data_IF_543217990062
#
_entry.id   IF_543217990062
#
_cell.length_a   1.000
_cell.length_b   1.000
_cell.length_c   1.000
_cell.angle_alpha   90.00
_cell.angle_beta   90.00
_cell.angle_gamma   90.00
#
_symmetry.space_group_name_H-M   'P 1'
#
loop_
_entity.id
_entity.type
_entity.pdbx_description
1 polymer ?
#
# COMPACT_ATOMS: atom_id res chain seq x y z
N UNK A 1 5.54 -2.73 -9.24
CA UNK A 1 6.23 -3.67 -7.76
C UNK A 1 7.70 -2.55 -7.76
N UNK A 2 8.13 -2.37 -8.75
CA UNK A 2 9.51 -1.28 -8.53
C UNK A 2 8.99 0.23 -7.42
N UNK A 3 8.01 0.46 -7.34
CA UNK A 3 7.88 1.60 -6.33
C UNK A 3 7.74 1.17 -5.06
N UNK A 4 7.21 0.13 -5.40
CA UNK A 4 7.05 -0.34 -3.55
C UNK A 4 8.11 -1.60 -3.03
N UNK A 5 9.37 -1.69 -3.96
CA UNK A 5 9.84 -2.83 -3.64
C UNK A 5 11.01 -2.65 -1.76
N UNK A 6 10.81 -1.02 -1.84
CA UNK A 6 11.65 -0.94 -0.25
C UNK A 6 10.66 -1.35 0.73
N UNK A 7 9.17 -1.54 0.86
CA UNK A 7 8.35 -2.57 1.59
C UNK A 7 7.96 -3.34 1.96
N UNK A 8 8.29 -4.31 0.84
CA UNK A 8 7.50 -5.73 0.51
C UNK A 8 8.83 -6.30 0.32
N UNK A 9 8.48 -7.49 0.81
CA UNK A 9 9.51 -8.56 -0.07
C UNK A 9 8.82 -9.38 -1.42
N UNK A 10 7.40 -9.25 -1.77
CA UNK A 10 6.69 -10.05 -2.50
C UNK A 10 5.38 -8.74 -3.22
N UNK A 11 5.27 -9.10 -4.22
CA UNK A 11 3.79 -8.59 -4.86
C UNK A 11 3.62 -9.79 -5.91
N UNK A 12 2.41 -10.57 -5.85
CA UNK A 12 2.53 -11.22 -6.50
C UNK A 12 0.53 -10.84 -7.18
N UNK A 13 0.40 -11.42 -8.40
CA UNK A 13 -1.33 -11.22 -8.80
C UNK A 13 -2.36 -12.47 -8.27
N UNK A 14 -3.44 -12.26 -7.62
CA UNK A 14 -3.85 -12.84 -6.87
C UNK A 14 -5.27 -13.48 -7.71
N UNK A 15 -5.67 -14.50 -7.93
CA UNK A 15 -7.16 -14.74 -8.22
C UNK A 15 -8.01 -14.99 -7.26
N UNK A 16 -7.93 -14.83 -6.35
CA UNK A 16 -8.99 -15.62 -5.28
C UNK A 16 -9.55 -13.70 -4.95
N UNK A 17 -9.12 -12.44 -5.16
CA UNK A 17 -9.98 -11.49 -4.95
C UNK A 17 -10.84 -10.92 -5.96
N UNK A 18 -11.73 -10.76 -4.86
CA UNK A 18 -13.06 -10.70 -6.54
C UNK A 18 -13.15 -8.84 -6.69
N UNK A 19 -13.40 -8.27 -5.40
CA UNK A 19 -13.98 -6.49 -5.19
C UNK A 19 -12.68 -6.16 -5.00
N UNK A 20 -11.90 -6.43 -4.38
CA UNK A 20 -10.83 -5.81 -3.57
C UNK A 20 -9.55 -5.21 -4.48
N UNK A 21 -8.88 -4.59 -4.50
CA UNK A 21 -7.36 -4.33 -5.63
C UNK A 21 -6.33 -4.97 -5.33
N UNK A 22 -6.56 -4.67 -3.98
CA UNK A 22 -5.00 -5.82 -2.68
C UNK A 22 -5.15 -5.93 -2.08
N UNK A 23 -4.45 -6.66 -1.03
CA UNK A 23 -4.39 -7.29 0.26
C UNK A 23 -3.01 -7.70 0.08
N UNK A 24 -2.82 -7.15 1.36
CA UNK A 24 -1.55 -7.89 2.24
C UNK A 24 -1.51 -9.14 3.00
N UNK A 25 -0.59 -9.81 2.99
CA UNK A 25 -0.86 -11.51 3.49
C UNK A 25 0.18 -11.65 3.94
N UNK A 26 0.82 -12.26 4.42
CA UNK A 26 2.12 -12.86 5.49
C UNK A 26 2.70 -12.03 6.62
N UNK A 27 2.11 -10.46 6.38
CA UNK A 27 2.03 -10.36 7.54
C UNK A 27 2.26 -10.34 8.99
N UNK A 28 3.12 -9.37 10.04
CA UNK A 28 3.28 -9.80 11.44
C UNK A 28 1.97 -9.92 12.08
N UNK A 29 1.17 -10.84 12.83
CA UNK A 29 -0.02 -10.60 13.74
C UNK A 29 0.10 -9.66 14.27
N UNK A 30 -1.33 -8.83 14.52
CA UNK A 30 -0.91 -7.55 15.91
C UNK A 30 -0.65 -7.66 16.95
N UNK A 31 -1.54 -9.12 18.09
CA UNK A 31 -0.73 -9.25 19.13
C UNK A 31 1.01 -9.89 19.43
N UNK A 32 1.57 -10.27 17.93
CA UNK A 32 3.24 -10.27 17.89
C UNK A 32 3.60 -9.01 17.98
N UNK A 33 3.24 -7.87 16.97
CA UNK A 33 3.39 -6.49 17.42
C UNK A 33 3.25 -5.80 18.21
N UNK A 34 2.56 -5.77 19.55
CA UNK A 34 1.87 -5.30 20.38
C UNK A 34 2.95 -5.49 21.68
N UNK A 35 3.47 -7.34 21.12
CA UNK A 35 4.29 -8.05 22.24
C UNK A 35 4.83 -7.44 22.10
N UNK A 36 5.72 -6.87 20.48
CA UNK A 36 7.46 -6.51 20.43
C UNK A 36 7.41 -5.06 20.94
N UNK A 37 6.45 -4.31 20.79
CA UNK A 37 6.38 -2.69 20.92
C UNK A 37 6.33 -2.62 22.50
N UNK A 38 6.16 -3.43 23.44
CA UNK A 38 6.03 -3.46 25.04
C UNK A 38 7.31 -3.97 25.27
N UNK A 39 7.58 -5.27 24.78
CA UNK A 39 9.56 -5.84 25.52
C UNK A 39 10.77 -4.89 24.64
N UNK A 40 10.39 -3.87 23.55
CA UNK A 40 11.45 -2.86 23.13
C UNK A 40 11.07 -2.22 24.37
N UNK A 41 10.04 -1.19 25.53
CA UNK A 41 10.07 -0.20 26.54
C UNK A 41 10.71 -1.04 27.36
N UNK A 42 10.49 -2.85 27.88
CA UNK A 42 11.24 -3.18 28.63
C UNK A 42 13.07 -3.24 28.87
N UNK A 43 13.71 -2.86 27.64
CA UNK A 43 15.07 -2.81 27.74
C UNK A 43 15.79 -3.98 27.58
N UNK A 44 15.32 -4.81 27.54
CA UNK A 44 15.53 -6.33 27.29
C UNK A 44 15.92 -6.94 25.94
N UNK A 45 17.64 -6.56 25.93
CA UNK A 45 17.82 -7.30 24.54
C UNK A 45 18.21 -8.28 23.98
N UNK A 46 17.67 -9.37 24.86
CA UNK A 46 17.69 -10.75 24.42
C UNK A 46 16.66 -11.32 24.43
N UNK A 47 15.48 -10.85 24.54
CA UNK A 47 13.87 -10.99 24.42
C UNK A 47 13.87 -10.09 23.07
N UNK A 48 14.47 -8.73 22.66
CA UNK A 48 14.18 -7.91 21.53
C UNK A 48 15.26 -8.74 20.17
N UNK A 49 16.17 -9.39 20.43
CA UNK A 49 16.73 -10.26 19.38
C UNK A 49 16.17 -11.36 19.21
N UNK A 50 15.58 -12.50 19.68
CA UNK A 50 14.68 -13.46 19.81
C UNK A 50 13.54 -12.82 18.55
N UNK A 51 12.34 -11.71 19.55
CA UNK A 51 11.38 -11.01 18.70
C UNK A 51 12.07 -10.72 17.13
N UNK A 52 13.24 -9.87 16.83
CA UNK A 52 13.56 -9.70 15.51
C UNK A 52 13.89 -10.87 14.57
N UNK A 53 14.44 -11.86 15.24
CA UNK A 53 14.63 -13.15 14.46
C UNK A 53 13.54 -13.83 13.93
N UNK A 54 12.54 -13.87 15.06
CA UNK A 54 11.12 -14.34 14.38
C UNK A 54 10.29 -13.54 13.38
N UNK A 55 10.77 -11.93 13.30
CA UNK A 55 9.57 -11.45 12.51
C UNK A 55 10.73 -11.27 11.60
N UNK A 56 11.95 -11.80 11.13
CA UNK A 56 12.86 -11.18 9.66
C UNK A 56 12.05 -12.97 8.76
N UNK A 57 11.30 -13.52 9.69
CA UNK A 57 11.37 -15.09 8.64
C UNK A 57 9.79 -14.79 8.17
N UNK A 58 8.75 -13.22 8.94
CA UNK A 58 7.62 -13.13 8.15
C UNK A 58 7.58 -12.75 6.69
N UNK A 59 7.36 -13.13 5.92
CA UNK A 59 7.27 -12.83 4.68
C UNK A 59 6.02 -12.10 4.40
N UNK A 60 6.16 -10.36 4.02
CA UNK A 60 4.57 -9.53 3.39
C UNK A 60 4.53 -9.59 2.07
N UNK A 61 3.46 -10.23 2.11
CA UNK A 61 3.47 -10.46 0.00
C UNK A 61 1.80 -9.37 -0.39
N UNK A 62 1.93 -8.88 -0.99
CA UNK A 62 0.95 -7.66 -1.74
C UNK A 62 0.15 -8.54 -3.01
N UNK A 63 -1.08 -9.26 -2.72
CA UNK A 63 -1.63 -9.61 -3.70
C UNK A 63 -2.55 -8.77 -4.30
N UNK A 64 -2.45 -8.90 -5.66
CA UNK A 64 -2.52 -7.68 -6.35
C UNK A 64 -4.08 -8.20 -7.21
N UNK A 65 -4.98 -7.80 -7.75
CA UNK A 65 -6.04 -8.09 -8.28
C UNK A 65 -6.00 -7.84 -9.86
N UNK A 66 -5.39 -7.79 -10.61
CA UNK A 66 -5.03 -7.43 -11.89
C UNK A 66 -6.29 -7.06 -13.00
N UNK A 67 -7.32 -7.57 -12.71
CA UNK A 67 -8.69 -7.82 -13.17
C UNK A 67 -9.26 -6.48 -12.27
N UNK A 68 -9.00 -5.85 -11.21
CA UNK A 68 -9.87 -4.48 -10.79
C UNK A 68 -9.99 -3.51 -11.72
N UNK A 69 -10.10 -3.13 -11.83
CA UNK A 69 -10.38 -1.44 -12.79
C UNK A 69 -9.82 -0.37 -12.61
N UNK A 70 -9.36 -0.34 -11.15
CA UNK A 70 -8.12 0.38 -10.73
C UNK A 70 -7.08 0.48 -11.08
N UNK A 71 -6.40 -1.34 -11.02
CA UNK A 71 -5.77 -1.63 -11.64
C UNK A 71 -5.09 -1.61 -13.14
N UNK A 72 -6.36 -1.72 -13.87
CA UNK A 72 -6.06 -1.74 -15.27
C UNK A 72 -6.25 -0.11 -15.94
N UNK A 73 -6.40 0.35 -15.29
CA UNK A 73 -6.44 2.05 -14.89
C UNK A 73 -4.75 2.39 -14.92
N UNK A 74 -4.81 1.87 -13.64
CA UNK A 74 -3.09 2.53 -13.69
C UNK A 74 -2.49 1.90 -14.46
N UNK A 75 -2.29 0.60 -14.97
CA UNK A 75 -1.50 -0.36 -16.28
C UNK A 75 -1.53 0.63 -17.10
N UNK A 76 -3.01 1.05 -17.88
CA UNK A 76 -2.92 1.93 -19.02
C UNK A 76 -2.08 3.43 -18.45
N UNK A 77 -2.29 4.30 -17.36
CA UNK A 77 -1.70 5.45 -17.43
C UNK A 77 -0.12 5.22 -16.93
N UNK A 78 0.32 4.03 -16.34
CA UNK A 78 2.07 4.37 -16.25
C UNK A 78 2.42 4.50 -18.38
N UNK A 79 1.73 3.99 -19.09
CA UNK A 79 1.99 3.98 -20.33
C UNK A 79 2.06 5.77 -21.09
N UNK A 80 1.59 6.29 -20.29
CA UNK A 80 1.10 7.67 -20.99
C UNK A 80 2.50 8.47 -21.11
N UNK A 81 2.27 9.27 -22.00
CA UNK A 81 3.67 10.29 -21.92
C UNK A 81 3.29 11.74 -21.38
N UNK A 82 2.23 12.10 -20.65
CA UNK A 82 2.06 12.49 -19.80
C UNK A 82 2.42 12.55 -18.36
N UNK A 83 3.40 13.42 -17.72
CA UNK A 83 4.34 13.48 -16.55
C UNK A 83 2.92 13.21 -15.39
N UNK A 84 2.25 14.28 -15.84
CA UNK A 84 1.12 14.05 -14.59
C UNK A 84 0.30 12.97 -14.18
N UNK A 85 -0.07 12.28 -15.07
CA UNK A 85 -0.85 11.03 -15.59
C UNK A 85 -0.18 9.94 -14.69
N UNK A 86 1.26 10.14 -15.29
CA UNK A 86 2.40 8.93 -14.36
C UNK A 86 2.32 9.52 -13.46
N UNK A 87 2.36 10.47 -12.35
CA UNK A 87 2.49 11.07 -11.19
C UNK A 87 1.54 10.43 -10.65
N UNK A 88 0.09 10.63 -11.27
CA UNK A 88 -1.10 10.23 -10.36
C UNK A 88 -1.11 8.76 -10.18
N UNK A 89 -1.23 8.10 -11.22
CA UNK A 89 -1.20 6.46 -11.15
C UNK A 89 0.01 6.09 -10.15
N UNK A 90 1.07 6.55 -10.36
CA UNK A 90 2.28 6.28 -9.43
C UNK A 90 1.81 6.14 -7.41
N UNK A 91 0.85 7.44 -7.56
CA UNK A 91 0.23 8.33 -6.27
C UNK A 91 -0.89 7.38 -5.62
N UNK A 92 -1.78 6.88 -6.83
CA UNK A 92 -2.62 5.65 -6.35
C UNK A 92 -2.34 4.73 -6.27
N UNK A 93 -1.18 3.82 -6.71
CA UNK A 93 -0.72 2.60 -6.64
C UNK A 93 -0.17 2.40 -5.45
N UNK A 94 0.49 3.61 -4.71
CA UNK A 94 1.15 3.73 -3.35
C UNK A 94 -0.32 3.45 -2.35
N UNK A 95 -1.33 4.72 -2.68
CA UNK A 95 -2.63 4.67 -1.80
C UNK A 95 -3.50 2.78 -1.79
N UNK A 96 -3.55 2.48 -2.97
CA UNK A 96 -3.86 1.28 -2.91
C UNK A 96 -2.82 0.06 -1.97
N UNK A 97 -1.94 0.46 -1.60
CA UNK A 97 -0.80 -0.43 -0.71
C UNK A 97 -1.34 0.59 0.55
N UNK A 98 -1.39 1.52 0.90
CA UNK A 98 -1.59 1.89 2.12
C UNK A 98 -2.72 1.18 2.44
N UNK A 99 -4.02 1.02 1.97
CA UNK A 99 -5.37 0.87 2.16
C UNK A 99 -5.34 -0.95 2.40
N UNK A 100 -4.46 -1.05 1.51
CA UNK A 100 -4.22 -2.59 1.96
C UNK A 100 -3.27 -3.05 3.45
N UNK A 101 -2.80 -2.08 4.05
CA UNK A 101 -1.85 -1.88 4.99
C UNK A 101 -3.00 -1.28 6.09
N UNK A 102 -3.88 -0.36 5.75
CA UNK A 102 -4.71 0.05 7.05
C UNK A 102 -6.08 -1.55 7.20
N UNK A 103 -6.05 -1.65 6.29
CA UNK A 103 -7.21 -3.18 6.19
C UNK A 103 -6.31 -3.95 7.21
N UNK A 104 -5.39 -4.45 6.83
CA UNK A 104 -4.87 -5.15 7.87
C UNK A 104 -4.21 -4.93 9.39
N UNK A 105 -4.25 -3.57 9.68
CA UNK A 105 -4.02 -3.27 11.01
C UNK A 105 -2.45 -2.94 10.85
N UNK A 106 -2.00 -3.42 10.15
CA UNK A 106 -0.16 -2.66 10.08
C UNK A 106 0.54 -1.49 9.76
N UNK A 107 -0.75 -0.60 9.56
CA UNK A 107 -0.33 1.34 9.57
C UNK A 107 -0.47 1.57 10.55
N UNK A 108 1.23 2.16 11.55
CA UNK A 108 1.46 2.96 12.66
C UNK A 108 0.75 4.47 12.63
N UNK A 109 0.62 5.11 11.60
CA UNK A 109 0.03 6.47 11.78
C UNK A 109 -0.43 7.01 9.67
N UNK A 110 -1.78 6.68 10.07
CA UNK A 110 -3.00 7.03 8.73
C UNK A 110 -1.94 8.21 8.39
N UNK A 111 -1.87 8.97 9.06
CA UNK A 111 -1.81 10.98 8.69
C UNK A 111 -0.51 10.96 7.41
N UNK A 112 0.39 10.06 7.63
CA UNK A 112 1.57 9.79 6.46
C UNK A 112 0.55 9.98 4.93
N UNK A 113 -0.59 9.25 4.91
CA UNK A 113 -0.71 9.32 3.29
C UNK A 113 -1.54 10.37 3.10
N UNK A 114 -2.25 11.27 4.26
CA UNK A 114 -3.15 12.92 3.78
C UNK A 114 -2.65 13.62 2.86
N UNK A 115 -0.93 13.76 2.43
CA UNK A 115 -0.99 14.59 1.28
C UNK A 115 -1.20 14.10 0.25
N UNK A 116 -0.51 12.70 -0.15
CA UNK A 116 -1.23 12.02 -1.18
C UNK A 116 -2.68 11.56 -1.80
N UNK A 117 -3.51 11.48 -0.70
CA UNK A 117 -4.52 11.70 -0.64
C UNK A 117 -5.65 12.88 -1.17
N UNK A 118 -4.94 13.81 -0.69
CA UNK A 118 -5.27 15.42 -1.12
C UNK A 118 -4.79 15.77 -2.59
N UNK A 119 -3.69 15.11 -2.82
CA UNK A 119 -3.17 15.38 -4.27
C UNK A 119 -4.16 14.74 -5.49
N UNK A 120 -4.54 13.22 -4.72
CA UNK A 120 -5.19 12.52 -5.84
C UNK A 120 -6.62 13.14 -5.84
N UNK A 121 -7.22 13.24 -4.70
CA UNK A 121 -8.65 14.49 -4.47
C UNK A 121 -8.78 15.55 -5.66
N UNK A 122 -7.25 16.50 -5.84
CA UNK A 122 -7.67 17.58 -6.46
C UNK A 122 -7.31 17.03 -8.01
N UNK A 123 -6.77 16.02 -8.05
CA UNK A 123 -6.70 15.50 -9.62
C UNK A 123 -8.14 15.27 -10.21
N UNK A 124 -8.69 14.56 -9.39
CA UNK A 124 -10.10 14.23 -9.87
C UNK A 124 -11.29 15.26 -9.78
N UNK A 125 -10.78 16.36 -9.16
CA UNK A 125 -11.50 17.31 -8.93
C UNK A 125 -11.27 18.24 -10.65
N UNK A 126 -9.63 18.64 -10.50
CA UNK A 126 -9.85 19.24 -11.95
C UNK A 126 -10.13 18.24 -13.02
N UNK A 127 -9.86 16.96 -13.19
CA UNK A 127 -10.58 16.12 -14.24
C UNK A 127 -12.06 16.32 -14.43
N UNK A 128 -12.99 16.61 -13.55
CA UNK A 128 -14.12 16.91 -14.01
C UNK A 128 -14.80 17.71 -14.64
N UNK A 129 -13.89 19.30 -13.46
CA UNK A 129 -13.93 20.90 -14.38
C UNK A 129 -13.46 20.52 -15.62
N UNK A 130 -12.16 19.59 -16.32
CA UNK A 130 -11.90 19.56 -17.75
C UNK A 130 -12.96 18.84 -18.42
N UNK A 131 -13.87 17.81 -18.14
CA UNK A 131 -14.95 17.61 -18.58
C UNK A 131 -16.19 18.22 -19.04
N UNK A 132 -16.21 18.99 -18.27
CA UNK A 132 -17.36 20.36 -18.15
C UNK A 132 -17.15 21.37 -18.76
N UNK A 133 -15.90 21.83 -18.88
CA UNK A 133 -15.34 22.56 -20.00
C UNK A 133 -15.83 22.07 -21.61
N UNK A 134 -15.43 20.96 -21.77
CA UNK A 134 -15.22 19.88 -22.85
C UNK A 134 -17.04 20.42 -23.55
N UNK A 135 -17.92 20.32 -22.76
CA UNK A 135 -18.99 19.78 -23.34
C UNK A 135 -19.70 21.05 -23.69
#
# INVERSE_FOLDING_TARGET
SDVLQFQLKEVTASNRLVSSPALLSGHEPEAMRRYRAMASMASDSAVNARLTALTDKITTTLEVNCKHPLLLSINAARKSSDSKVQKVAKDIAFQIYDNARVAAGTMDDPREMLGRLNEILLYAVESVDGDERRK
#
